data_IF_796936601440
#
_entry.id   IF_796936601440
#
_cell.length_a   1.000
_cell.length_b   1.000
_cell.length_c   1.000
_cell.angle_alpha   90.00
_cell.angle_beta   90.00
_cell.angle_gamma   90.00
#
_symmetry.space_group_name_H-M   'P 1'
#
loop_
_entity.id
_entity.type
_entity.pdbx_description
1 polymer ?
#
# COMPACT_ATOMS: atom_id res chain seq x y z
N UNK A 1 -5.61 33.51 44.68
CA UNK A 1 -5.96 32.45 43.78
C UNK A 1 -4.90 32.26 42.98
N UNK A 2 -4.91 31.12 42.55
CA UNK A 2 -3.40 30.98 42.25
C UNK A 2 -4.04 30.00 40.95
N UNK A 3 -4.02 30.28 39.61
CA UNK A 3 -4.72 30.37 38.80
C UNK A 3 -3.79 29.19 37.74
N UNK A 4 -3.67 27.71 38.26
CA UNK A 4 -2.17 27.22 37.64
C UNK A 4 -3.77 25.86 36.80
N UNK A 5 -3.69 26.40 35.47
CA UNK A 5 -4.30 25.50 34.72
C UNK A 5 -4.44 25.70 32.94
N UNK A 6 -3.10 26.22 32.26
CA UNK A 6 -3.13 25.64 30.81
C UNK A 6 -2.18 25.04 30.50
N UNK A 7 -1.29 24.71 31.43
CA UNK A 7 -0.09 23.84 31.27
C UNK A 7 -0.62 22.36 30.51
N UNK A 8 -1.93 21.47 31.33
CA UNK A 8 -2.51 20.61 31.35
C UNK A 8 -3.01 20.10 29.63
N UNK A 9 -3.75 21.48 28.89
CA UNK A 9 -4.47 21.42 27.41
C UNK A 9 -3.22 21.50 26.43
N UNK A 10 -1.83 21.87 26.75
CA UNK A 10 -1.36 22.08 25.37
C UNK A 10 -0.48 20.32 25.50
N UNK A 11 -0.54 19.26 26.04
CA UNK A 11 -0.14 17.84 26.19
C UNK A 11 -0.79 17.23 25.29
N UNK A 12 -2.25 17.22 25.50
CA UNK A 12 -3.00 16.66 24.47
C UNK A 12 -2.82 16.89 23.08
N UNK A 13 -2.91 17.75 22.64
CA UNK A 13 -2.47 18.25 21.84
C UNK A 13 -1.83 17.91 20.46
N UNK A 14 -0.08 16.95 21.80
CA UNK A 14 0.98 16.59 20.87
C UNK A 14 0.76 15.20 20.04
N UNK A 15 -0.58 14.39 21.32
CA UNK A 15 -0.64 13.15 20.77
C UNK A 15 -1.31 12.70 19.12
N UNK A 16 -2.08 13.70 18.84
CA UNK A 16 -2.87 13.93 17.93
C UNK A 16 -2.01 13.58 16.58
N UNK A 17 -0.74 14.04 16.70
CA UNK A 17 0.18 14.36 15.56
C UNK A 17 0.81 12.41 15.33
N UNK A 18 0.93 11.80 16.17
CA UNK A 18 1.55 10.49 15.83
C UNK A 18 0.55 9.16 15.43
N UNK A 19 0.40 9.45 13.71
CA UNK A 19 -0.58 8.70 12.93
C UNK A 19 -0.40 9.48 11.64
N UNK A 20 0.66 9.42 10.70
CA UNK A 20 1.15 9.60 9.29
C UNK A 20 0.43 8.24 8.74
N UNK A 21 -0.48 8.51 8.14
CA UNK A 21 -0.77 7.57 7.26
C UNK A 21 0.29 6.94 6.21
N UNK A 22 1.53 7.05 5.82
CA UNK A 22 1.76 7.00 4.88
C UNK A 22 2.67 5.66 4.42
N UNK A 23 1.92 4.22 4.54
CA UNK A 23 2.51 3.30 4.30
C UNK A 23 2.09 2.77 3.05
N UNK A 24 1.68 3.17 2.15
CA UNK A 24 1.39 2.35 0.48
C UNK A 24 1.78 3.66 -0.53
N UNK A 25 1.28 4.64 -0.17
CA UNK A 25 1.22 5.54 -1.41
C UNK A 25 2.81 5.87 -1.92
N UNK A 26 3.78 5.49 -1.87
CA UNK A 26 5.26 5.42 -1.96
C UNK A 26 4.97 5.06 -3.48
N UNK A 27 4.32 3.97 -3.60
CA UNK A 27 5.13 2.92 -4.84
C UNK A 27 4.20 3.12 -6.24
N UNK A 28 2.74 3.94 -5.68
CA UNK A 28 1.73 4.28 -6.74
C UNK A 28 2.35 6.14 -7.16
N UNK A 29 2.69 6.18 -9.01
CA UNK A 29 2.48 7.46 -8.99
C UNK A 29 1.11 8.53 -9.19
N UNK A 30 0.77 9.88 -8.70
CA UNK A 30 -0.58 10.09 -9.06
C UNK A 30 -0.72 10.03 -10.37
N UNK A 31 0.09 10.36 -11.01
CA UNK A 31 0.05 9.82 -12.87
C UNK A 31 -0.73 8.43 -13.46
N UNK A 32 0.04 7.41 -12.16
CA UNK A 32 -1.20 6.32 -12.97
C UNK A 32 -2.43 5.99 -12.99
N UNK A 33 -2.99 5.33 -14.01
CA UNK A 33 -4.46 5.19 -14.05
C UNK A 33 -4.76 4.23 -13.15
N UNK A 34 -5.56 4.39 -12.30
CA UNK A 34 -6.69 3.27 -11.45
C UNK A 34 -7.67 3.14 -12.02
N UNK A 35 -7.67 1.50 -12.22
CA UNK A 35 -8.80 0.70 -12.49
C UNK A 35 -9.20 0.07 -11.79
N UNK A 36 -9.01 0.47 -10.37
CA UNK A 36 -9.99 -0.38 -9.37
C UNK A 36 -9.85 0.31 -8.05
N UNK A 37 -10.58 0.98 -6.83
CA UNK A 37 -10.09 0.95 -5.65
C UNK A 37 -10.95 -0.37 -4.54
N UNK A 38 -10.20 -0.72 -3.92
CA UNK A 38 -10.12 -2.17 -3.05
C UNK A 38 -10.01 -1.26 -1.65
N UNK A 39 -10.78 -1.20 -0.56
CA UNK A 39 -11.19 -0.28 0.12
C UNK A 39 -10.91 1.02 0.71
N UNK A 40 -11.06 1.64 -0.98
CA UNK A 40 -10.07 2.73 -1.12
C UNK A 40 -8.62 3.02 -1.56
N UNK A 41 -8.31 1.99 -1.51
CA UNK A 41 -6.90 1.25 -1.51
C UNK A 41 -6.74 1.20 -3.40
N UNK A 42 -5.72 1.79 -4.23
CA UNK A 42 -5.54 1.36 -5.47
C UNK A 42 -5.66 0.37 -6.08
N UNK A 43 -5.86 -0.32 -7.19
CA UNK A 43 -4.88 -1.18 -8.23
C UNK A 43 -4.57 -0.34 -9.83
N UNK A 44 -3.79 -0.14 -10.05
CA UNK A 44 -3.22 0.48 -11.31
C UNK A 44 -3.16 -0.65 -12.24
N UNK A 45 -3.08 0.64 -13.67
CA UNK A 45 -2.59 -0.59 -14.94
C UNK A 45 -1.02 -0.78 -14.95
N UNK A 46 -0.51 0.01 -14.16
CA UNK A 46 1.17 0.12 -14.18
C UNK A 46 1.08 -1.80 -13.40
N UNK A 47 0.56 -2.02 -12.37
CA UNK A 47 -0.02 -3.28 -11.60
C UNK A 47 -0.28 -4.68 -12.90
N UNK A 48 -1.04 -4.13 -13.44
CA UNK A 48 -2.09 -5.43 -14.48
C UNK A 48 -0.89 -5.90 -15.63
N UNK A 49 -0.48 -4.25 -16.15
CA UNK A 49 0.48 -4.93 -17.23
C UNK A 49 1.57 -5.93 -16.84
N UNK A 50 2.31 -5.25 -15.47
CA UNK A 50 3.18 -5.92 -14.76
C UNK A 50 3.12 -7.62 -15.08
N UNK A 51 1.78 -7.82 -14.29
CA UNK A 51 1.22 -9.53 -14.35
C UNK A 51 1.04 -9.81 -15.68
N UNK A 52 0.93 -8.99 -16.73
CA UNK A 52 0.54 -9.72 -17.54
C UNK A 52 1.45 -10.00 -18.25
N UNK A 53 2.81 -9.14 -18.28
CA UNK A 53 4.25 -9.26 -18.71
C UNK A 53 4.91 -10.09 -18.24
N UNK A 54 4.58 -10.68 -17.04
CA UNK A 54 5.40 -11.56 -16.18
C UNK A 54 4.44 -13.03 -16.42
N UNK A 55 3.68 -12.80 -16.60
CA UNK A 55 3.00 -14.07 -16.70
C UNK A 55 2.48 -14.44 -18.59
N UNK A 56 2.96 -13.47 -19.62
CA UNK A 56 2.82 -13.67 -21.05
C UNK A 56 1.54 -13.57 -21.47
N UNK A 57 0.36 -12.83 -20.56
CA UNK A 57 -1.04 -12.57 -21.08
C UNK A 57 -0.66 -11.28 -22.04
N UNK A 58 -1.17 -11.46 -23.41
CA UNK A 58 -1.13 -10.61 -24.31
C UNK A 58 -2.36 -9.36 -24.41
N UNK A 59 -2.19 -8.34 -24.42
CA UNK A 59 -3.10 -7.16 -24.40
C UNK A 59 -4.59 -7.16 -24.61
N UNK A 60 -4.33 -8.46 -25.87
CA UNK A 60 -5.55 -8.92 -26.97
C UNK A 60 -6.63 -9.87 -25.90
N UNK A 61 -5.69 -10.66 -25.38
CA UNK A 61 -6.14 -11.46 -24.01
C UNK A 61 -7.14 -10.78 -23.06
N UNK A 62 -8.31 -10.27 -23.21
CA UNK A 62 -9.14 -9.74 -22.75
C UNK A 62 -10.00 -10.47 -21.59
N UNK A 63 -9.81 -12.04 -21.48
CA UNK A 63 -10.36 -12.81 -20.65
C UNK A 63 -9.17 -13.18 -19.54
N UNK A 64 -7.94 -13.27 -20.26
CA UNK A 64 -6.38 -13.38 -19.38
C UNK A 64 -6.31 -12.34 -18.44
N UNK A 65 -6.49 -11.00 -19.29
CA UNK A 65 -6.64 -9.71 -18.55
C UNK A 65 -7.47 -9.66 -17.00
N UNK A 66 -8.72 -9.69 -17.63
CA UNK A 66 -9.99 -9.86 -16.58
C UNK A 66 -9.46 -11.16 -15.42
N UNK A 67 -8.87 -12.14 -15.24
CA UNK A 67 -8.70 -12.98 -14.79
C UNK A 67 -7.44 -12.61 -13.76
N UNK A 68 -6.64 -11.73 -14.30
CA UNK A 68 -5.34 -10.93 -13.90
C UNK A 68 -6.00 -9.77 -12.83
N UNK A 69 -7.06 -9.21 -13.74
CA UNK A 69 -7.27 -7.93 -12.65
C UNK A 69 -8.64 -8.39 -11.13
N UNK A 70 -8.77 -9.63 -11.68
CA UNK A 70 -9.84 -10.54 -10.35
C UNK A 70 -9.00 -10.85 -9.36
N UNK A 71 -7.48 -11.57 -9.59
CA UNK A 71 -6.63 -11.86 -8.95
C UNK A 71 -6.27 -10.73 -8.20
N UNK A 72 -5.78 -9.59 -9.30
CA UNK A 72 -4.86 -8.37 -7.64
C UNK A 72 -6.08 -7.88 -7.03
N UNK A 73 -6.98 -7.64 -7.73
CA UNK A 73 -8.70 -7.51 -6.33
C UNK A 73 -8.56 -7.99 -5.34
N UNK A 74 -8.31 -9.34 -5.54
CA UNK A 74 -8.11 -10.53 -4.29
C UNK A 74 -6.44 -10.31 -3.47
N UNK A 75 -5.63 -10.18 -3.42
CA UNK A 75 -4.55 -9.56 -3.25
C UNK A 75 -4.45 -8.50 -2.70
N UNK A 76 -5.13 -7.52 -3.11
CA UNK A 76 -5.25 -6.02 -2.47
C UNK A 76 -6.01 -5.88 -1.46
N UNK A 77 -7.08 -7.18 -1.40
CA UNK A 77 -8.21 -7.21 -0.48
C UNK A 77 -7.56 -8.08 0.69
N UNK A 78 -6.58 -8.86 0.52
CA UNK A 78 -5.66 -9.72 1.72
C UNK A 78 -4.93 -8.35 2.18
N UNK A 79 -4.02 -8.04 1.31
CA UNK A 79 -3.63 -6.84 1.96
C UNK A 79 -4.37 -6.07 2.95
N UNK A 80 -4.89 -5.48 2.43
CA UNK A 80 -5.97 -4.39 3.20
C UNK A 80 -6.17 -4.89 4.71
N UNK A 81 -6.85 -6.33 4.63
CA UNK A 81 -7.27 -7.06 5.74
C UNK A 81 -5.95 -7.08 6.53
N UNK A 82 -5.12 -7.81 5.91
CA UNK A 82 -3.48 -8.03 6.95
C UNK A 82 -2.90 -6.78 7.75
N UNK A 83 -3.41 -5.31 6.82
CA UNK A 83 -2.38 -4.24 7.37
C UNK A 83 -4.17 -3.81 8.67
N UNK A 84 -5.01 -3.63 8.05
CA UNK A 84 -5.72 -3.56 9.42
C UNK A 84 -5.88 -4.35 10.45
N UNK A 85 -5.06 -5.94 10.53
CA UNK A 85 -5.04 -6.30 11.53
C UNK A 85 -3.41 -6.03 12.14
N UNK A 86 -3.15 -4.86 11.67
CA UNK A 86 -1.62 -4.81 12.01
C UNK A 86 -0.40 -6.19 11.72
N UNK A 87 -0.64 -6.96 10.56
CA UNK A 87 0.37 -7.79 10.58
C UNK A 87 1.36 -7.34 9.37
N UNK A 88 1.18 -6.52 8.75
CA UNK A 88 2.38 -5.44 8.49
C UNK A 88 3.57 -4.80 9.12
N UNK A 89 2.89 -5.02 10.60
CA UNK A 89 3.85 -4.14 11.46
C UNK A 89 4.82 -5.39 12.29
N UNK A 90 4.63 -6.54 11.72
CA UNK A 90 5.73 -7.58 12.59
C UNK A 90 6.85 -7.26 11.87
N UNK A 91 8.30 -7.64 13.16
CA UNK A 91 9.45 -7.50 12.90
C UNK A 91 9.77 -8.27 11.54
N UNK A 92 9.49 -9.39 11.14
CA UNK A 92 9.82 -10.48 9.96
C UNK A 92 8.95 -10.10 8.50
N UNK A 93 8.15 -9.36 9.14
CA UNK A 93 7.12 -8.88 7.64
C UNK A 93 7.76 -7.38 6.98
N UNK A 94 8.19 -6.74 7.84
CA UNK A 94 9.09 -5.16 7.76
C UNK A 94 10.27 -5.86 6.81
N UNK A 95 11.00 -6.84 7.66
CA UNK A 95 12.00 -7.03 6.76
C UNK A 95 12.55 -7.10 6.06
N UNK A 96 11.46 -8.65 5.56
CA UNK A 96 11.11 -8.84 4.54
C UNK A 96 10.82 -7.82 3.14
N UNK A 97 9.98 -7.14 3.76
CA UNK A 97 9.25 -6.28 2.72
C UNK A 97 10.77 -5.21 2.18
N UNK A 98 11.45 -4.92 3.39
CA UNK A 98 12.78 -3.89 3.21
C UNK A 98 13.68 -4.74 2.07
N UNK A 99 13.67 -6.02 2.18
CA UNK A 99 15.07 -6.86 1.30
C UNK A 99 14.40 -7.18 -0.35
N UNK A 100 13.15 -7.43 -0.06
CA UNK A 100 12.74 -7.52 -1.55
C UNK A 100 12.34 -6.03 -2.36
N UNK A 101 12.36 -4.80 -1.74
CA UNK A 101 12.63 -3.72 -2.15
C UNK A 101 14.27 -3.08 -2.78
N UNK A 102 15.08 -3.79 -1.88
CA UNK A 102 16.86 -3.57 -2.15
C UNK A 102 16.65 -4.77 -3.33
N UNK A 103 16.47 -5.74 -3.24
CA UNK A 103 16.36 -6.93 -4.60
C UNK A 103 16.10 -6.06 -5.87
N UNK A 104 15.04 -5.43 -5.38
CA UNK A 104 14.16 -4.91 -7.09
C UNK A 104 15.18 -3.45 -7.25
N UNK A 105 15.31 -3.07 -6.48
CA UNK A 105 16.17 -1.87 -6.99
C UNK A 105 17.96 -2.35 -7.55
N UNK A 106 18.53 -3.28 -6.53
CA UNK A 106 19.19 -3.90 -7.88
C UNK A 106 19.55 -4.59 -8.79
N UNK A 107 18.28 -5.02 -9.00
CA UNK A 107 17.66 -5.70 -10.91
C UNK A 107 17.76 -4.60 -11.98
N UNK A 108 17.90 -3.71 -11.65
CA UNK A 108 17.47 -2.04 -12.52
C UNK A 108 18.66 -1.37 -12.44
N UNK A 109 20.29 -1.70 -11.49
CA UNK A 109 21.03 -1.16 -11.88
C UNK A 109 21.90 -1.71 -12.24
#
# INVERSE_FOLDING_TARGET
>A
MRFSFPLSLFLVLTLAACGSDRQDQGLVDDDDVVLVLVDGQPVTLPMLEFMMSSRGVSEDDHEGMRELLDELIRLRAVANAARAEGLDREPQVRARRMLRDLETLQLRY
#
